data_IF_905529073208
#
_entry.id   IF_905529073208
#
_cell.length_a   1.000
_cell.length_b   1.000
_cell.length_c   1.000
_cell.angle_alpha   90.00
_cell.angle_beta   90.00
_cell.angle_gamma   90.00
#
_symmetry.space_group_name_H-M   'P 1'
#
loop_
_entity.id
_entity.type
_entity.pdbx_description
1 polymer ?
#
# COMPACT_ATOMS: atom_id res chain seq x y z
N UNK A 1 34.84 -4.82 -14.98
CA UNK A 1 34.46 -5.59 -14.10
C UNK A 1 33.49 -5.07 -12.65
N UNK A 2 32.56 -4.61 -13.15
CA UNK A 2 31.92 -4.34 -11.99
C UNK A 2 31.16 -5.30 -11.33
N UNK A 3 31.18 -5.31 -10.10
CA UNK A 3 30.99 -6.68 -9.00
C UNK A 3 29.15 -5.92 -9.25
N UNK A 4 28.42 -7.23 -10.10
CA UNK A 4 26.75 -7.25 -9.63
C UNK A 4 26.41 -7.45 -8.19
N UNK A 5 26.10 -6.66 -7.38
CA UNK A 5 25.75 -6.72 -6.11
C UNK A 5 24.41 -7.44 -5.80
N UNK A 6 24.57 -8.32 -5.62
CA UNK A 6 22.86 -8.98 -5.48
C UNK A 6 22.49 -8.26 -4.82
N UNK A 7 20.82 -7.72 -4.55
CA UNK A 7 20.40 -7.06 -3.40
C UNK A 7 20.03 -7.85 -2.19
N UNK A 8 20.59 -7.80 -1.46
CA UNK A 8 20.54 -8.16 0.11
C UNK A 8 18.54 -7.68 0.64
N UNK A 9 18.28 -8.58 1.10
CA UNK A 9 16.70 -8.55 1.55
C UNK A 9 17.37 -7.31 2.79
N UNK A 10 16.19 -6.74 2.92
CA UNK A 10 15.37 -5.46 3.33
C UNK A 10 15.72 -5.77 5.10
N UNK A 11 16.29 -4.83 5.68
CA UNK A 11 16.93 -4.78 7.10
C UNK A 11 15.50 -5.19 8.18
N UNK A 12 14.21 -4.31 7.68
CA UNK A 12 13.22 -4.21 8.39
C UNK A 12 12.17 -5.22 7.33
N UNK A 13 11.56 -6.16 7.62
CA UNK A 13 10.57 -7.21 7.27
C UNK A 13 9.17 -6.55 7.17
N UNK A 14 8.94 -5.40 6.95
CA UNK A 14 7.83 -5.00 6.72
C UNK A 14 6.62 -5.74 5.88
N UNK A 15 5.74 -6.40 6.56
CA UNK A 15 4.82 -7.38 5.46
C UNK A 15 3.86 -6.74 5.62
N UNK A 16 2.78 -6.94 4.76
CA UNK A 16 1.56 -6.80 4.40
C UNK A 16 0.62 -7.04 5.54
N UNK A 17 0.01 -6.64 5.97
CA UNK A 17 -1.21 -7.19 6.80
C UNK A 17 -2.61 -7.24 5.80
N UNK A 18 -3.68 -8.61 6.14
CA UNK A 18 -4.77 -8.89 5.34
C UNK A 18 -5.47 -7.49 4.90
N UNK A 19 -5.96 -7.99 3.76
CA UNK A 19 -6.65 -7.02 3.01
C UNK A 19 -6.11 -5.48 2.80
N UNK A 20 -4.71 -5.35 3.35
CA UNK A 20 -4.00 -4.14 3.04
C UNK A 20 -3.87 -3.83 1.55
N UNK A 21 -4.10 -2.36 1.22
CA UNK A 21 -3.94 -1.89 -0.26
C UNK A 21 -2.81 -2.08 -0.42
N UNK A 22 -1.72 -2.01 -1.65
CA UNK A 22 -0.55 -2.14 -2.02
C UNK A 22 0.43 -0.69 -1.64
N UNK A 23 -0.52 0.68 -1.97
CA UNK A 23 0.16 1.80 -1.92
C UNK A 23 0.17 1.90 -0.23
N UNK A 24 -0.60 1.72 0.69
CA UNK A 24 -0.66 1.50 2.16
C UNK A 24 0.44 1.31 2.39
N UNK A 25 0.57 -0.43 1.71
CA UNK A 25 1.79 -1.02 2.29
C UNK A 25 3.02 -0.62 2.01
N UNK A 26 3.00 0.08 0.64
CA UNK A 26 4.40 0.48 0.39
C UNK A 26 4.87 1.91 1.57
N UNK A 27 3.86 2.68 1.39
CA UNK A 27 4.01 3.97 2.72
C UNK A 27 4.21 3.28 4.03
N UNK A 28 4.11 2.08 4.96
CA UNK A 28 4.31 1.73 5.51
C UNK A 28 6.23 1.29 5.95
N UNK A 29 6.15 0.65 4.36
CA UNK A 29 7.46 0.09 4.25
C UNK A 29 8.37 0.97 3.90
N UNK A 30 8.48 2.34 3.28
CA UNK A 30 9.53 3.16 2.96
C UNK A 30 9.54 4.02 4.34
N UNK A 31 8.21 4.51 5.00
CA UNK A 31 8.65 5.00 6.12
C UNK A 31 9.58 4.25 7.06
N UNK A 32 9.58 3.17 7.04
CA UNK A 32 10.12 2.00 8.61
C UNK A 32 11.65 2.05 8.00
N UNK A 33 11.95 2.61 6.54
CA UNK A 33 13.14 2.36 5.70
C UNK A 33 13.35 3.84 5.63
N UNK A 34 13.21 5.06 6.39
CA UNK A 34 13.21 6.51 5.83
C UNK A 34 13.67 6.70 4.50
N UNK A 35 13.04 6.10 3.69
CA UNK A 35 13.03 6.30 2.06
C UNK A 35 12.20 6.64 1.29
N UNK A 36 12.21 7.66 -0.06
CA UNK A 36 10.67 7.47 -0.78
C UNK A 36 10.76 6.29 -1.75
N UNK A 37 9.98 5.94 -2.09
CA UNK A 37 9.29 5.15 -2.79
C UNK A 37 10.54 4.89 -4.57
N UNK A 38 10.82 6.25 -4.53
CA UNK A 38 11.39 5.81 -5.95
C UNK A 38 12.71 5.14 -5.44
N UNK A 39 13.32 5.62 -4.38
CA UNK A 39 15.05 4.88 -3.86
C UNK A 39 14.05 3.17 -3.63
N UNK A 40 13.37 3.22 -2.72
CA UNK A 40 13.53 1.42 -2.47
C UNK A 40 13.24 0.90 -3.91
N UNK A 41 12.80 1.44 -4.63
CA UNK A 41 12.47 0.29 -6.16
C UNK A 41 13.85 0.31 -6.99
N UNK A 42 14.84 1.69 -6.83
CA UNK A 42 15.69 1.40 -7.78
C UNK A 42 16.79 0.74 -6.83
N UNK A 43 16.76 1.02 -5.50
CA UNK A 43 17.24 0.01 -4.92
C UNK A 43 17.47 -1.70 -5.00
N UNK A 44 15.70 -1.94 -5.23
CA UNK A 44 15.40 -3.47 -5.55
C UNK A 44 15.58 -3.65 -6.88
N UNK A 45 16.34 -2.82 -8.03
CA UNK A 45 16.59 -3.16 -9.23
C UNK A 45 14.96 -3.07 -9.74
N UNK A 46 13.70 -2.62 -9.51
CA UNK A 46 12.66 -2.68 -9.78
C UNK A 46 12.21 -1.18 -11.23
N UNK A 47 11.40 -1.01 -11.67
CA UNK A 47 11.09 -0.14 -12.17
C UNK A 47 10.13 0.62 -11.44
N UNK A 48 10.02 2.16 -10.76
CA UNK A 48 9.27 2.92 -10.36
C UNK A 48 8.05 3.08 -11.05
N UNK A 49 7.76 2.91 -11.72
CA UNK A 49 6.71 3.11 -12.64
C UNK A 49 5.63 1.91 -12.00
N UNK A 50 6.03 0.76 -11.87
CA UNK A 50 5.10 -0.34 -11.37
C UNK A 50 4.57 -0.42 -10.44
N UNK A 51 5.32 0.55 -8.99
CA UNK A 51 4.75 0.68 -7.84
C UNK A 51 3.94 1.59 -7.73
N UNK A 52 3.61 2.86 -8.68
CA UNK A 52 2.85 4.11 -8.54
C UNK A 52 0.96 3.22 -8.56
N UNK A 53 0.52 2.34 -8.62
CA UNK A 53 -0.86 1.90 -8.72
C UNK A 53 -1.17 0.44 -7.72
N UNK A 54 -2.17 0.43 -7.56
CA UNK A 54 -2.78 -0.81 -6.70
C UNK A 54 -3.46 -1.91 -7.63
N UNK A 55 -3.25 -1.70 -8.63
CA UNK A 55 -4.22 -2.83 -9.74
C UNK A 55 -2.87 -3.85 -10.19
N UNK A 56 -3.58 -4.89 -9.99
CA UNK A 56 -2.82 -5.91 -10.47
C UNK A 56 -2.40 -5.83 -11.97
N UNK A 57 -1.12 -5.62 -11.97
CA UNK A 57 -0.76 -6.25 -13.54
C UNK A 57 -0.84 -6.93 -14.17
N UNK A 58 -1.50 -7.30 -15.58
CA UNK A 58 -1.45 -8.47 -15.96
C UNK A 58 -2.74 -8.82 -15.91
N UNK A 59 -3.93 -8.23 -15.50
CA UNK A 59 -5.24 -8.45 -15.55
C UNK A 59 -5.56 -7.25 -16.49
N UNK A 60 -6.72 -7.65 -17.13
CA UNK A 60 -7.31 -7.19 -18.10
C UNK A 60 -6.94 -6.11 -18.37
N UNK A 61 -5.93 -5.40 -19.61
CA UNK A 61 -6.15 -3.74 -20.12
C UNK A 61 -4.59 -3.45 -20.07
N UNK A 62 -3.63 -4.01 -19.63
CA UNK A 62 -2.90 -3.64 -19.92
C UNK A 62 -1.64 -4.37 -21.23
N UNK A 63 -0.77 -3.36 -21.82
CA UNK A 63 0.03 -4.72 -22.51
C UNK A 63 1.03 -6.19 -22.50
N UNK A 64 0.82 -6.78 -22.82
CA UNK A 64 0.92 -8.13 -22.76
C UNK A 64 2.69 -8.17 -22.13
N UNK A 65 3.47 -6.89 -22.68
CA UNK A 65 5.01 -6.72 -22.39
C UNK A 65 5.22 -6.41 -21.02
N UNK A 66 4.01 -5.79 -20.11
CA UNK A 66 4.41 -5.43 -19.03
C UNK A 66 3.90 -6.56 -17.63
N UNK A 67 3.56 -7.78 -18.34
CA UNK A 67 3.18 -8.97 -17.48
C UNK A 67 4.31 -9.37 -16.74
N UNK A 68 5.61 -10.42 -17.19
CA UNK A 68 6.89 -9.51 -16.80
C UNK A 68 7.06 -9.28 -15.76
N UNK A 69 7.48 -8.06 -15.93
CA UNK A 69 7.75 -7.26 -15.45
C UNK A 69 7.13 -6.65 -13.76
N UNK A 70 5.99 -7.04 -13.76
CA UNK A 70 4.87 -7.22 -12.77
C UNK A 70 4.90 -8.13 -11.85
N UNK A 71 5.66 -9.21 -12.17
CA UNK A 71 5.84 -10.86 -12.05
C UNK A 71 7.11 -10.46 -11.02
N UNK A 72 7.87 -10.13 -11.41
CA UNK A 72 9.56 -10.12 -11.35
C UNK A 72 9.50 -8.95 -10.16
N UNK A 73 8.16 -7.51 -10.26
CA UNK A 73 8.27 -7.24 -8.67
C UNK A 73 7.82 -7.89 -7.92
N UNK A 74 6.88 -8.48 -7.99
CA UNK A 74 6.09 -9.48 -6.97
C UNK A 74 6.95 -10.16 -6.36
N UNK A 75 8.47 -10.98 -7.02
CA UNK A 75 8.84 -12.23 -6.58
C UNK A 75 10.05 -11.32 -5.86
N UNK A 76 10.66 -9.61 -6.01
CA UNK A 76 11.59 -8.99 -5.46
C UNK A 76 11.20 -8.70 -4.36
N UNK A 77 10.23 -8.03 -4.61
CA UNK A 77 9.50 -7.09 -3.31
C UNK A 77 9.21 -8.71 -1.73
N UNK A 78 8.16 -9.58 -2.42
CA UNK A 78 8.42 -10.91 -1.43
C UNK A 78 10.07 -11.47 -1.06
N UNK A 79 10.89 -11.60 -1.70
CA UNK A 79 12.40 -12.00 -1.78
C UNK A 79 12.75 -10.94 -0.52
N UNK A 80 12.35 -9.77 -0.73
CA UNK A 80 13.06 -8.48 0.23
C UNK A 80 12.61 -8.10 1.44
N UNK A 81 11.14 -8.90 1.28
CA UNK A 81 10.57 -8.57 3.04
C UNK A 81 10.19 -9.95 3.81
N UNK A 82 10.92 -10.80 3.06
CA UNK A 82 10.97 -12.24 3.22
C UNK A 82 9.29 -12.95 3.40
N UNK A 83 8.56 -12.27 2.54
CA UNK A 83 7.12 -13.13 2.30
C UNK A 83 7.17 -13.84 1.05
N UNK A 84 5.67 -14.63 1.28
CA UNK A 84 5.38 -15.08 0.17
C UNK A 84 4.90 -14.27 -0.80
N UNK A 85 4.92 -14.92 -2.40
CA UNK A 85 4.48 -14.11 -3.47
C UNK A 85 3.21 -13.69 -3.47
N UNK A 86 2.15 -14.63 -2.96
CA UNK A 86 0.77 -14.44 -2.66
C UNK A 86 0.50 -13.77 -1.87
N UNK A 87 1.60 -13.25 -0.80
CA UNK A 87 1.13 -12.23 0.56
C UNK A 87 0.94 -11.32 -0.72
N UNK A 88 2.33 -10.83 -1.16
CA UNK A 88 2.15 -9.37 -1.89
C UNK A 88 1.34 -9.59 -3.41
N UNK A 89 1.10 -10.29 -4.10
CA UNK A 89 -0.48 -10.17 -5.02
C UNK A 89 -1.47 -10.04 -4.19
N UNK A 90 -2.10 -10.44 -3.22
CA UNK A 90 -3.04 -9.61 -2.49
C UNK A 90 -2.84 -8.28 -2.13
N UNK A 91 -2.02 -7.61 -1.96
CA UNK A 91 -1.77 -6.42 -1.58
C UNK A 91 -2.39 -5.58 -2.72
N UNK A 92 -2.64 -6.00 -4.03
CA UNK A 92 -3.35 -5.49 -5.24
C UNK A 92 -4.90 -5.84 -5.42
N UNK A 93 -5.63 -5.40 -6.38
CA UNK A 93 -6.22 -5.64 -6.44
C UNK A 93 -6.85 -5.84 -8.38
N UNK A 94 -7.70 -6.44 -8.40
CA UNK A 94 -7.63 -7.11 -10.01
C UNK A 94 -9.66 -6.83 -10.46
N UNK A 95 -9.16 -5.40 -10.33
CA UNK A 95 -10.83 -5.03 -10.87
C UNK A 95 -10.37 -3.77 -12.26
N UNK A 96 -11.19 -3.38 -12.83
CA UNK A 96 -11.08 -2.65 -14.49
C UNK A 96 -10.77 -1.03 -13.40
N UNK A 97 -9.13 0.17 -14.15
CA UNK A 97 -9.25 0.61 -14.08
C UNK A 97 -10.08 2.07 -13.33
N UNK A 98 -11.25 1.61 -14.28
CA UNK A 98 -12.20 2.71 -13.52
C UNK A 98 -13.30 2.59 -12.55
N UNK A 99 -12.74 1.35 -11.99
CA UNK A 99 -13.42 0.82 -10.87
C UNK A 99 -13.04 1.44 -9.33
N UNK A 100 -11.64 1.68 -9.23
CA UNK A 100 -10.84 2.60 -8.57
C UNK A 100 -10.82 3.84 -8.10
N UNK A 101 -10.74 4.65 -7.31
CA UNK A 101 -10.48 6.25 -6.98
C UNK A 101 -9.26 6.54 -7.50
N UNK A 102 -9.00 7.72 -8.02
CA UNK A 102 -8.10 8.41 -8.12
C UNK A 102 -7.35 8.25 -7.34
N UNK A 103 -5.88 8.49 -7.55
CA UNK A 103 -5.11 8.41 -6.33
C UNK A 103 -5.07 9.19 -4.86
N UNK A 104 -5.53 10.86 -6.10
CA UNK A 104 -6.07 11.78 -4.95
C UNK A 104 -7.08 11.58 -4.09
N UNK A 105 -8.06 10.79 -4.08
CA UNK A 105 -9.01 10.14 -3.32
C UNK A 105 -9.09 8.99 -2.88
N UNK A 106 -7.86 8.51 -2.74
CA UNK A 106 -7.60 6.98 -2.00
C UNK A 106 -7.47 7.51 -0.50
N UNK A 107 -8.36 8.02 0.20
CA UNK A 107 -7.63 9.03 1.24
C UNK A 107 -9.28 8.43 2.42
N UNK A 108 -10.15 7.80 2.04
CA UNK A 108 -10.90 7.43 2.95
C UNK A 108 -10.63 6.12 3.61
N UNK A 109 -11.10 6.08 4.92
CA UNK A 109 -11.22 5.09 5.80
C UNK A 109 -12.52 4.63 6.76
N UNK A 110 -12.09 3.92 7.70
CA UNK A 110 -13.41 3.54 8.45
C UNK A 110 -12.72 3.79 10.08
N UNK A 111 -13.46 4.96 10.68
CA UNK A 111 -13.00 5.58 11.86
C UNK A 111 -12.96 4.15 13.04
N UNK A 112 -13.82 3.85 13.26
CA UNK A 112 -13.64 2.85 14.03
C UNK A 112 -12.47 1.51 13.93
N UNK A 113 -12.18 0.97 12.47
CA UNK A 113 -11.22 0.00 12.27
C UNK A 113 -9.95 0.57 12.64
N UNK A 114 -9.66 2.46 12.52
CA UNK A 114 -8.96 2.62 12.52
C UNK A 114 -8.30 2.93 14.58
N UNK A 115 -9.37 3.38 15.18
CA UNK A 115 -9.25 3.83 16.30
C UNK A 115 -9.01 2.15 17.23
N UNK A 116 -9.70 1.12 16.78
CA UNK A 116 -9.28 -0.50 17.08
C UNK A 116 -7.91 -0.55 16.99
N UNK A 117 -7.84 -0.67 15.66
CA UNK A 117 -5.77 -0.53 15.32
C UNK A 117 -4.93 0.34 16.15
N UNK A 118 -5.30 1.69 16.52
CA UNK A 118 -4.60 2.43 17.61
C UNK A 118 -4.30 2.19 18.72
N UNK A 119 -5.37 1.52 19.25
CA UNK A 119 -6.02 0.92 20.62
C UNK A 119 -4.70 -0.32 20.74
N UNK A 120 -5.06 -1.22 19.48
CA UNK A 120 -4.10 -2.19 19.79
C UNK A 120 -2.71 -2.01 19.33
N UNK A 121 -2.10 -0.77 19.72
CA UNK A 121 -0.92 -0.79 18.75
C UNK A 121 -0.79 -1.14 17.63
N UNK A 122 -1.63 -1.21 16.69
CA UNK A 122 -1.18 -1.60 15.35
C UNK A 122 -1.08 -0.60 14.47
N UNK A 123 -0.11 -0.71 13.20
CA UNK A 123 -0.32 0.12 12.32
C UNK A 123 -2.05 0.69 11.29
N UNK A 124 -2.25 1.61 11.07
CA UNK A 124 -3.25 2.31 10.66
C UNK A 124 -2.43 1.75 9.17
N UNK A 125 -4.05 1.22 8.48
CA UNK A 125 -3.81 0.79 6.95
C UNK A 125 -5.04 1.30 6.02
N UNK A 126 -4.86 1.49 5.05
CA UNK A 126 -5.82 1.47 3.95
C UNK A 126 -6.21 0.13 3.40
N UNK A 127 -7.89 -0.40 3.66
CA UNK A 127 -8.29 -1.76 2.73
C UNK A 127 -8.03 -1.66 1.23
N UNK A 128 -7.95 -2.60 0.67
CA UNK A 128 -8.25 -3.07 -0.74
C UNK A 128 -9.78 -2.39 -1.11
N UNK A 129 -10.55 -2.63 0.12
CA UNK A 129 -11.98 -2.41 -0.45
C UNK A 129 -12.58 -0.92 -0.36
N UNK A 130 -11.48 -0.07 0.69
CA UNK A 130 -11.73 1.36 0.30
C UNK A 130 -11.23 1.99 -0.68
N UNK A 131 -10.38 2.03 -1.50
CA UNK A 131 -10.04 2.34 -2.61
C UNK A 131 -11.06 1.78 -4.16
N UNK A 132 -12.14 1.60 -3.39
CA UNK A 132 -12.88 0.98 -4.93
C UNK A 132 -14.42 2.18 -4.63
N UNK A 133 -14.65 2.63 -5.63
CA UNK A 133 -15.54 3.48 -5.83
C UNK A 133 -16.98 3.34 -5.61
N UNK A 134 -17.02 1.87 -5.63
CA UNK A 134 -18.48 1.45 -5.05
C UNK A 134 -18.28 0.91 -3.54
N UNK A 135 -17.30 1.57 -2.72
CA UNK A 135 -16.99 1.31 -1.00
C UNK A 135 -17.35 2.75 -0.46
N UNK A 136 -18.69 3.01 0.04
CA UNK A 136 -18.30 4.15 0.60
C UNK A 136 -19.04 3.97 2.26
N UNK A 137 -18.96 2.60 2.72
CA UNK A 137 -19.32 1.68 4.11
C UNK A 137 -18.34 1.26 3.85
N UNK A 138 -18.09 0.75 5.74
CA UNK A 138 -17.04 -0.15 6.17
C UNK A 138 -18.10 -1.60 6.31
N UNK A 139 -17.38 -2.23 5.53
CA UNK A 139 -18.45 -4.05 5.53
C UNK A 139 -17.98 -4.46 7.01
N UNK A 140 -17.18 -4.28 8.15
CA UNK A 140 -17.33 -4.76 9.20
C UNK A 140 -18.04 -3.79 10.41
N UNK A 141 -18.43 -2.76 10.44
CA UNK A 141 -18.74 -1.57 11.38
C UNK A 141 -19.73 -0.98 10.46
N UNK A 142 -20.57 -1.04 9.33
CA UNK A 142 -21.34 -0.86 8.86
C UNK A 142 -21.85 0.98 9.33
N UNK A 143 -20.67 1.64 9.20
CA UNK A 143 -20.28 3.25 9.00
C UNK A 143 -19.53 3.19 7.65
N UNK A 144 -20.08 4.76 7.21
CA UNK A 144 -19.90 5.45 6.08
C UNK A 144 -18.00 5.71 6.22
N UNK A 145 -17.32 5.25 5.42
CA UNK A 145 -15.80 5.60 5.08
C UNK A 145 -15.30 7.58 5.15
N UNK A 146 -14.72 7.65 6.35
CA UNK A 146 -14.56 9.37 6.44
C UNK A 146 -13.20 9.60 5.57
N UNK A 147 -12.76 10.50 5.25
CA UNK A 147 -11.68 11.03 4.88
C UNK A 147 -11.15 11.02 5.70
N UNK A 148 -8.97 10.77 5.42
CA UNK A 148 -8.61 11.04 6.15
C UNK A 148 -7.43 11.91 5.00
N UNK A 149 -7.52 13.45 6.23
CA UNK A 149 -6.28 13.86 5.08
C UNK A 149 -5.21 13.68 5.24
N UNK A 150 -4.37 12.68 4.37
CA UNK A 150 -3.08 12.78 3.80
C UNK A 150 -2.47 14.40 4.30
N UNK A 151 -1.37 14.30 4.50
CA UNK A 151 -0.47 15.46 5.06
C UNK A 151 0.37 15.29 3.62
N UNK A 152 0.14 16.09 2.43
CA UNK A 152 0.67 16.42 1.08
C UNK A 152 2.00 16.57 1.11
N UNK A 153 3.37 16.47 2.51
CA UNK A 153 4.67 16.07 2.65
C UNK A 153 5.13 14.62 2.98
N UNK A 154 4.05 13.76 2.47
CA UNK A 154 4.57 12.18 2.53
C UNK A 154 5.30 11.38 3.65
N UNK A 155 5.30 12.42 4.75
CA UNK A 155 5.88 12.16 6.07
C UNK A 155 4.83 11.85 7.40
N UNK A 156 4.64 10.47 7.45
CA UNK A 156 4.58 9.53 8.41
C UNK A 156 3.01 9.15 9.06
N UNK A 157 3.17 7.83 9.40
CA UNK A 157 1.67 7.43 10.31
C UNK A 157 1.12 8.50 11.40
N UNK A 158 2.31 9.05 12.05
CA UNK A 158 2.11 9.98 12.95
C UNK A 158 0.91 10.88 12.50
N UNK A 159 0.81 11.84 11.44
CA UNK A 159 0.36 12.42 10.60
C UNK A 159 -1.03 12.23 10.81
N UNK A 160 -1.85 11.19 10.14
CA UNK A 160 -3.05 10.10 10.19
C UNK A 160 -3.23 9.91 11.96
N UNK A 161 -2.31 9.25 12.42
CA UNK A 161 -2.86 9.24 14.23
C UNK A 161 -3.22 10.97 14.81
N UNK A 162 -2.54 11.67 14.46
CA UNK A 162 -3.04 13.00 15.13
C UNK A 162 -4.10 13.67 14.39
N UNK A 163 -4.53 13.19 13.17
CA UNK A 163 -6.28 13.74 12.45
C UNK A 163 -6.91 13.11 13.54
N UNK A 164 -6.91 11.59 13.24
CA UNK A 164 -7.79 10.88 14.12
C UNK A 164 -8.06 10.93 15.59
N UNK A 165 -7.12 11.64 16.06
CA UNK A 165 -7.27 12.12 17.51
C UNK A 165 -8.29 13.28 17.76
N UNK A 166 -7.82 14.05 16.65
CA UNK A 166 -8.91 15.35 16.66
C UNK A 166 -10.54 14.54 16.08
N UNK A 167 -10.36 14.06 15.29
CA UNK A 167 -11.46 13.83 14.72
C UNK A 167 -12.47 13.00 15.98
N UNK A 168 -11.82 12.49 16.14
CA UNK A 168 -12.66 11.17 17.97
C UNK A 168 -13.10 12.32 19.16
N UNK A 169 -12.53 13.38 19.08
CA UNK A 169 -12.92 14.49 20.61
C UNK A 169 -13.73 15.67 19.51
N UNK A 170 -14.60 15.43 18.58
CA UNK A 170 -15.44 16.36 17.91
C UNK A 170 -16.72 15.55 17.64
#
# INVERSE_FOLDING_TARGET
>A
MGVVHEPEPLAFRVRPRPNEAFASWMDRLTAKHEVTRAELFRHLGCDPRLGLCDLARGWQGMAQADYPAFHQLIETLAWAVQARTRTIEATFVAVPELALLPPALRVFGCPLCWREAQQAGEPLILTRDWILRASWMCQRHQLPLAPVQRLVDGRTPRAVARILEMQVDA
#
